data_IF_046817588959
#
_entry.id   IF_046817588959
#
_cell.length_a   1.000
_cell.length_b   1.000
_cell.length_c   1.000
_cell.angle_alpha   90.00
_cell.angle_beta   90.00
_cell.angle_gamma   90.00
#
_symmetry.space_group_name_H-M   'P 1'
#
loop_
_entity.id
_entity.type
_entity.pdbx_description
1 polymer ?
#
# COMPACT_ATOMS: atom_id res chain seq x y z
N UNK A 1 -13.24 -1.71 13.67
CA UNK A 1 -14.72 -2.65 13.98
C UNK A 1 -15.27 -2.14 12.44
N UNK A 2 -15.99 -1.04 12.66
CA UNK A 2 -16.98 -0.21 11.46
C UNK A 2 -17.29 -1.30 9.80
N UNK A 3 -15.89 -1.02 9.69
CA UNK A 3 -15.79 -1.73 8.37
C UNK A 3 -15.45 -3.49 7.91
N UNK A 4 -15.87 -4.02 9.09
CA UNK A 4 -15.72 -5.42 9.60
C UNK A 4 -16.98 -5.61 8.80
N UNK A 5 -18.09 -4.86 9.72
CA UNK A 5 -19.72 -5.23 10.18
C UNK A 5 -20.29 -4.64 8.87
N UNK A 6 -19.55 -3.70 7.45
CA UNK A 6 -20.05 -3.61 6.05
C UNK A 6 -19.80 -4.45 5.19
N UNK A 7 -18.99 -5.59 5.27
CA UNK A 7 -18.27 -6.59 5.00
C UNK A 7 -19.34 -7.63 4.90
N UNK A 8 -19.84 -7.88 6.59
CA UNK A 8 -20.93 -8.70 6.92
C UNK A 8 -22.31 -8.25 6.33
N UNK A 9 -22.38 -7.00 6.41
CA UNK A 9 -23.90 -6.35 5.35
C UNK A 9 -24.28 -6.78 4.00
N UNK A 10 -25.37 -7.68 3.73
CA UNK A 10 -25.66 -8.11 2.91
C UNK A 10 -25.06 -7.66 0.87
N UNK A 11 -24.89 -6.32 1.20
CA UNK A 11 -23.84 -5.35 0.38
C UNK A 11 -22.47 -5.48 0.21
N UNK A 12 -21.68 -6.52 0.93
CA UNK A 12 -20.06 -6.56 0.69
C UNK A 12 -19.72 -5.48 -0.87
N UNK A 13 -19.99 -6.49 -1.74
CA UNK A 13 -19.54 -5.30 -3.12
C UNK A 13 -19.79 -3.85 -3.39
N UNK A 14 -20.80 -3.43 -2.79
CA UNK A 14 -20.98 -1.50 -2.35
C UNK A 14 -19.98 -1.26 -1.52
N UNK A 15 -19.41 -2.17 -0.56
CA UNK A 15 -18.23 -1.33 0.05
C UNK A 15 -17.07 -1.43 -1.06
N UNK A 16 -16.96 -2.51 -1.65
CA UNK A 16 -15.19 -2.44 -2.71
C UNK A 16 -15.33 -1.62 -3.27
N UNK A 17 -16.85 -0.97 -4.34
CA UNK A 17 -17.17 -0.09 -5.23
C UNK A 17 -16.69 1.24 -4.13
N UNK A 18 -16.86 1.59 -2.88
CA UNK A 18 -17.13 2.75 -1.84
C UNK A 18 -15.64 3.14 -1.56
N UNK A 19 -15.15 1.89 -1.09
CA UNK A 19 -13.40 2.08 -0.91
C UNK A 19 -12.52 2.31 -2.32
N UNK A 20 -12.93 2.04 -4.07
CA UNK A 20 -12.04 2.46 -4.92
C UNK A 20 -11.12 1.34 -5.25
N UNK A 21 -11.38 0.09 -4.25
CA UNK A 21 -10.57 -1.04 -4.65
C UNK A 21 -10.94 -1.71 -5.97
N UNK A 22 -11.56 -1.67 -6.88
CA UNK A 22 -12.32 -2.47 -8.18
C UNK A 22 -11.77 -1.49 -9.13
N UNK A 23 -12.00 0.26 -8.60
CA UNK A 23 -11.63 1.01 -9.89
C UNK A 23 -9.77 1.16 -9.63
N UNK A 24 -8.92 1.18 -8.78
CA UNK A 24 -8.10 1.01 -8.71
C UNK A 24 -6.98 0.69 -9.18
N UNK A 25 -7.47 -0.63 -10.02
CA UNK A 25 -6.39 -1.70 -10.81
C UNK A 25 -5.14 -1.77 -9.44
N UNK A 26 -5.54 -1.57 -8.20
CA UNK A 26 -4.32 -2.29 -7.38
C UNK A 26 -4.83 -3.62 -7.20
N UNK A 27 -4.16 -5.02 -7.07
CA UNK A 27 -4.61 -6.16 -6.72
C UNK A 27 -4.21 -5.88 -5.33
N UNK A 28 -5.31 -6.57 -4.05
CA UNK A 28 -4.69 -7.31 -2.97
C UNK A 28 -3.35 -7.85 -3.26
N UNK A 29 -2.11 -8.51 -2.21
CA UNK A 29 -1.14 -8.93 -1.89
C UNK A 29 -2.16 -10.30 -2.46
N UNK A 30 -1.57 -11.10 -4.18
CA UNK A 30 -1.81 -11.86 -4.61
C UNK A 30 -1.25 -12.86 -3.58
N UNK A 31 -0.35 -13.00 -2.83
CA UNK A 31 0.23 -14.00 -2.18
C UNK A 31 0.71 -13.82 -0.84
N UNK A 32 -0.14 -14.21 -0.16
CA UNK A 32 0.56 -14.27 1.97
C UNK A 32 1.78 -13.96 2.27
N UNK A 33 2.08 -13.13 3.23
CA UNK A 33 3.61 -12.52 3.12
C UNK A 33 3.49 -12.93 4.50
N UNK A 34 4.74 -13.07 4.89
CA UNK A 34 5.47 -12.75 6.33
C UNK A 34 7.17 -12.45 6.71
N UNK A 35 7.28 -12.27 7.81
CA UNK A 35 8.78 -11.92 7.55
C UNK A 35 9.32 -13.10 9.10
N UNK A 36 10.22 -13.62 8.54
CA UNK A 36 11.13 -14.78 9.49
C UNK A 36 11.79 -14.00 11.11
N UNK A 37 11.51 -13.11 11.26
CA UNK A 37 12.08 -12.58 12.47
C UNK A 37 10.47 -11.79 13.54
N UNK A 38 9.75 -11.82 12.55
CA UNK A 38 8.07 -11.35 13.32
C UNK A 38 7.76 -13.31 14.02
N UNK A 39 8.05 -14.11 13.12
CA UNK A 39 7.90 -15.42 13.60
C UNK A 39 8.38 -15.85 14.59
N UNK A 40 9.81 -15.52 14.95
CA UNK A 40 10.83 -15.40 16.47
C UNK A 40 10.06 -14.91 16.96
N UNK A 41 9.98 -13.61 17.13
CA UNK A 41 9.74 -13.23 17.90
C UNK A 41 8.32 -13.44 18.54
N UNK A 42 6.93 -13.74 17.63
CA UNK A 42 5.65 -13.88 17.96
C UNK A 42 5.75 -15.52 19.05
N UNK A 43 6.66 -16.57 18.25
CA UNK A 43 7.17 -17.79 19.11
C UNK A 43 7.37 -17.21 20.50
N UNK A 44 8.08 -16.75 20.51
CA UNK A 44 9.17 -16.51 21.84
C UNK A 44 8.28 -15.19 22.49
N UNK A 45 6.97 -14.17 21.83
CA UNK A 45 6.15 -13.60 23.23
C UNK A 45 4.97 -14.63 23.39
N UNK A 46 4.53 -14.66 22.42
CA UNK A 46 2.79 -15.58 22.34
C UNK A 46 2.74 -16.92 22.42
N UNK A 47 3.56 -17.47 21.82
CA UNK A 47 3.97 -19.32 21.70
C UNK A 47 3.49 -19.55 20.97
N UNK A 48 3.51 -19.07 19.63
CA UNK A 48 2.58 -19.07 18.86
C UNK A 48 2.38 -18.23 16.93
N UNK A 49 3.19 -18.11 16.10
CA UNK A 49 3.34 -17.21 15.30
C UNK A 49 1.78 -17.16 14.52
N UNK A 50 1.83 -15.79 13.88
CA UNK A 50 -0.02 -15.47 13.42
C UNK A 50 1.20 -14.62 12.06
N UNK A 51 0.00 -14.69 11.36
CA UNK A 51 -0.04 -13.79 9.84
C UNK A 51 -0.36 -12.01 10.43
N UNK A 52 0.68 -11.55 10.05
CA UNK A 52 0.42 -9.74 10.43
C UNK A 52 -0.24 -9.70 9.47
N UNK A 53 -1.28 -8.44 9.92
CA UNK A 53 -2.22 -8.18 8.82
C UNK A 53 -1.16 -6.93 7.98
N UNK A 54 -0.48 -6.53 8.65
CA UNK A 54 0.72 -5.46 7.86
C UNK A 54 1.25 -5.83 7.00
N UNK A 55 1.61 -7.10 6.81
CA UNK A 55 2.17 -8.27 5.61
C UNK A 55 1.46 -8.19 4.60
N UNK A 56 0.41 -8.37 4.92
CA UNK A 56 -0.88 -8.38 3.56
C UNK A 56 -1.35 -7.17 3.14
N UNK A 57 -1.00 -5.95 3.39
CA UNK A 57 -1.52 -4.56 2.55
C UNK A 57 -0.66 -4.38 1.31
N UNK A 58 -1.63 -3.91 0.36
CA UNK A 58 -0.69 -3.63 -0.54
C UNK A 58 0.40 -2.72 -0.50
N UNK A 59 1.64 -2.95 -1.40
CA UNK A 59 2.90 -2.25 -1.46
C UNK A 59 3.56 -2.81 -0.17
N UNK A 60 3.36 -3.55 0.56
CA UNK A 60 4.08 -3.96 1.64
C UNK A 60 4.93 -4.65 1.06
N UNK A 61 6.28 -4.91 1.14
CA UNK A 61 7.22 -6.10 0.65
C UNK A 61 8.60 -5.86 1.60
N UNK A 62 8.40 -4.76 2.58
CA UNK A 62 9.35 -5.06 3.67
C UNK A 62 8.73 -4.98 5.13
N UNK A 63 9.04 -5.62 5.97
CA UNK A 63 8.78 -6.08 7.70
C UNK A 63 8.96 -3.95 7.82
N UNK A 64 7.67 -3.35 8.28
CA UNK A 64 7.74 -2.70 9.27
C UNK A 64 8.36 -2.30 10.53
N UNK A 65 8.74 -3.37 10.82
CA UNK A 65 9.32 -3.52 12.71
C UNK A 65 11.16 -4.55 11.97
N UNK A 66 10.78 -4.89 11.04
CA UNK A 66 12.56 -5.72 11.19
C UNK A 66 13.12 -5.18 9.68
N UNK A 67 12.77 -3.98 8.89
CA UNK A 67 13.32 -3.57 7.74
C UNK A 67 13.94 -4.68 7.00
N UNK A 68 13.20 -5.71 7.08
CA UNK A 68 13.54 -7.19 5.95
C UNK A 68 12.17 -7.23 5.03
N UNK A 69 13.21 -7.86 3.64
CA UNK A 69 12.04 -8.07 2.93
C UNK A 69 11.35 -9.55 2.97
N UNK A 70 10.37 -9.52 3.07
CA UNK A 70 8.83 -10.12 3.54
C UNK A 70 9.45 -11.39 2.28
N UNK A 71 8.86 -13.00 2.97
CA UNK A 71 8.98 -13.83 2.47
C UNK A 71 7.44 -13.87 2.03
N UNK A 72 7.11 -14.42 0.63
CA UNK A 72 5.84 -14.86 -0.29
C UNK A 72 5.41 -16.51 -0.05
N UNK A 73 4.36 -16.60 -0.07
CA UNK A 73 4.15 -17.98 -0.18
C UNK A 73 3.71 -18.50 -1.67
N UNK A 74 3.76 -19.45 -1.93
CA UNK A 74 3.63 -20.56 -3.41
C UNK A 74 1.40 -19.94 -3.48
N UNK A 75 1.52 -19.04 -4.60
CA UNK A 75 0.00 -18.73 -4.52
C UNK A 75 -0.52 -20.19 -5.00
N UNK A 76 -0.58 -20.65 -5.77
CA UNK A 76 -0.68 -21.82 -6.34
C UNK A 76 -1.01 -23.05 -5.16
N UNK A 77 -0.12 -23.25 -4.11
CA UNK A 77 0.38 -24.19 -2.91
C UNK A 77 -1.14 -23.32 -1.58
N UNK A 78 -0.90 -22.47 -2.00
CA UNK A 78 -1.78 -21.72 -0.94
C UNK A 78 -3.22 -21.56 -1.04
N UNK A 79 -3.45 -21.69 -2.47
CA UNK A 79 -4.83 -21.49 -3.21
C UNK A 79 -5.70 -23.35 -2.49
N UNK A 80 -5.32 -24.18 -3.17
CA UNK A 80 -4.71 -25.19 -3.24
C UNK A 80 -5.16 -25.31 -1.29
N UNK A 81 -4.76 -25.30 -0.44
CA UNK A 81 -4.40 -25.41 0.94
C UNK A 81 -5.46 -24.66 1.69
N UNK A 82 -6.00 -23.42 1.18
CA UNK A 82 -6.87 -22.38 1.87
C UNK A 82 -7.66 -22.78 2.76
N UNK A 83 -8.46 -23.76 2.70
CA UNK A 83 -9.31 -24.76 3.85
C UNK A 83 -8.43 -25.04 5.39
N UNK A 84 -6.99 -24.85 5.18
CA UNK A 84 -6.83 -25.49 6.01
C UNK A 84 -5.91 -24.41 6.96
N UNK A 85 -6.21 -24.42 8.59
CA UNK A 85 -5.72 -23.32 9.27
C UNK A 85 -3.79 -23.37 9.23
N UNK A 86 -3.43 -23.03 7.95
CA UNK A 86 -1.68 -22.80 7.89
C UNK A 86 -1.43 -21.56 8.54
N UNK A 87 -0.19 -21.40 9.51
CA UNK A 87 0.52 -20.86 10.32
C UNK A 87 1.62 -20.17 9.72
N UNK A 88 2.28 -19.26 9.61
CA UNK A 88 3.47 -19.00 9.36
C UNK A 88 4.73 -19.33 9.13
N UNK A 89 4.40 -20.19 10.95
CA UNK A 89 5.70 -21.27 11.21
C UNK A 89 5.39 -22.54 10.59
N UNK A 90 4.44 -22.99 10.04
CA UNK A 90 4.31 -24.83 9.41
C UNK A 90 5.91 -24.75 8.26
N UNK A 91 5.97 -25.77 8.96
CA UNK A 91 6.87 -26.50 8.09
C UNK A 91 6.46 -26.41 6.59
N UNK A 92 5.74 -26.84 5.93
CA UNK A 92 4.98 -26.46 4.59
C UNK A 92 4.85 -25.46 4.32
N UNK A 93 4.01 -24.54 4.98
CA UNK A 93 4.49 -22.94 5.03
C UNK A 93 5.78 -22.36 3.66
N UNK A 94 7.02 -22.72 5.29
CA UNK A 94 8.55 -22.76 5.10
C UNK A 94 9.02 -23.42 3.42
N UNK A 95 8.46 -24.45 3.78
CA UNK A 95 8.82 -25.32 1.97
C UNK A 95 8.12 -24.64 0.97
N UNK A 96 7.18 -24.04 0.94
CA UNK A 96 6.56 -23.38 -0.25
C UNK A 96 6.59 -22.16 -0.42
N UNK A 97 7.66 -21.35 0.34
CA UNK A 97 7.55 -19.82 0.48
C UNK A 97 9.54 -19.61 -0.25
N UNK A 98 9.19 -18.31 -1.07
CA UNK A 98 10.04 -18.12 -1.19
C UNK A 98 10.48 -16.50 -1.15
N UNK A 99 11.75 -16.13 -0.96
CA UNK A 99 12.33 -14.58 -0.68
C UNK A 99 11.83 -13.89 -1.90
N UNK A 100 11.34 -12.40 -1.34
CA UNK A 100 10.84 -11.31 -2.41
C UNK A 100 11.93 -10.88 -3.23
N UNK A 101 11.94 -11.23 -4.44
CA UNK A 101 13.09 -10.47 -5.00
C UNK A 101 13.31 -9.49 -5.67
N UNK A 102 14.01 -8.24 -4.83
CA UNK A 102 14.23 -6.78 -5.01
C UNK A 102 14.99 -6.10 -4.67
N UNK A 103 15.06 -5.18 -5.43
CA UNK A 103 16.89 -4.74 -5.72
C UNK A 103 16.93 -3.93 -4.59
N UNK A 104 18.13 -4.17 -3.49
CA UNK A 104 18.49 -3.07 -2.28
C UNK A 104 18.39 -1.98 -2.28
N UNK A 105 19.05 -1.40 -3.22
CA UNK A 105 18.02 -0.02 -3.28
C UNK A 105 16.87 0.86 -3.26
N UNK A 106 15.81 -0.31 -3.59
CA UNK A 106 14.58 0.26 -3.19
C UNK A 106 14.27 0.02 -1.67
N UNK A 107 15.05 -0.59 -0.85
CA UNK A 107 14.47 -1.44 0.41
C UNK A 107 14.19 -0.30 1.12
N UNK A 108 15.38 0.99 1.31
CA UNK A 108 14.72 1.59 2.51
C UNK A 108 13.76 2.86 2.27
N UNK A 109 12.93 2.77 0.76
CA UNK A 109 11.81 3.82 0.46
C UNK A 109 10.36 2.73 0.61
N UNK A 110 10.54 1.46 0.25
CA UNK A 110 9.43 0.40 0.45
C UNK A 110 9.34 0.56 2.19
N UNK A 111 9.93 0.41 3.25
CA UNK A 111 10.19 0.56 4.25
C UNK A 111 9.61 1.99 4.46
N UNK A 112 9.83 2.85 4.36
CA UNK A 112 8.74 4.08 4.81
C UNK A 112 7.50 3.66 4.15
N UNK A 113 6.99 3.25 3.13
CA UNK A 113 5.60 3.13 2.74
C UNK A 113 5.49 1.93 3.52
N UNK A 114 6.00 1.20 3.99
CA UNK A 114 5.60 -0.23 4.87
C UNK A 114 5.28 0.28 6.53
N UNK A 115 6.09 1.24 6.84
CA UNK A 115 5.68 2.43 8.16
C UNK A 115 4.46 3.04 8.06
N UNK A 116 4.04 4.14 6.97
CA UNK A 116 3.40 4.72 6.97
C UNK A 116 1.88 3.65 6.57
N UNK A 117 2.11 2.70 5.77
CA UNK A 117 0.59 1.17 6.25
C UNK A 117 0.55 1.02 7.64
N UNK A 118 1.26 0.73 7.95
CA UNK A 118 1.54 0.73 9.51
C UNK A 118 0.49 1.99 10.45
N UNK A 119 1.47 2.45 10.07
CA UNK A 119 1.00 3.87 11.24
C UNK A 119 -0.80 3.65 10.82
N UNK A 120 -1.09 3.84 9.77
CA UNK A 120 -2.66 3.95 9.09
C UNK A 120 -3.48 2.74 9.57
N UNK A 121 -2.62 1.64 9.54
CA UNK A 121 -3.70 0.47 10.33
C UNK A 121 -3.81 0.52 11.40
N UNK A 122 -2.97 1.44 12.35
CA UNK A 122 -3.05 1.02 13.94
C UNK A 122 -3.85 2.50 14.17
N UNK A 123 -3.83 3.90 13.16
CA UNK A 123 -4.19 4.87 13.88
C UNK A 123 -5.26 4.95 14.49
N UNK A 124 -6.56 4.03 13.75
CA UNK A 124 -8.27 4.49 14.61
C UNK A 124 -8.85 5.16 13.45
N UNK A 125 -8.35 5.60 12.94
CA UNK A 125 -8.91 6.86 11.76
C UNK A 125 -10.15 6.45 11.16
N UNK A 126 -11.25 7.17 11.25
CA UNK A 126 -12.21 7.17 10.62
C UNK A 126 -12.57 7.48 8.94
N UNK A 127 -13.10 7.14 8.17
CA UNK A 127 -13.48 7.73 6.91
C UNK A 127 -12.93 9.39 6.88
N UNK A 128 -12.16 9.53 6.49
CA UNK A 128 -11.77 11.44 6.03
C UNK A 128 -12.60 11.57 4.44
N UNK A 129 -13.51 12.60 4.51
CA UNK A 129 -14.29 13.19 3.32
C UNK A 129 -13.05 13.36 2.51
N UNK A 130 -13.02 13.23 0.84
CA UNK A 130 -12.49 13.04 0.48
C UNK A 130 -12.00 14.62 -0.33
N UNK A 131 -13.04 15.78 0.06
CA UNK A 131 -12.16 17.30 0.26
C UNK A 131 -11.25 17.29 1.31
N UNK A 132 -11.42 17.23 2.50
CA UNK A 132 -10.20 17.30 3.57
C UNK A 132 -9.13 16.33 3.21
N UNK A 133 -8.61 15.26 2.92
CA UNK A 133 -7.60 14.62 2.14
C UNK A 133 -7.02 15.89 1.06
N UNK A 134 -7.68 16.11 -0.02
CA UNK A 134 -7.53 16.66 -1.35
C UNK A 134 -6.88 18.40 -0.73
N UNK A 135 -7.12 19.09 0.61
CA UNK A 135 -6.56 20.05 1.16
C UNK A 135 -5.76 19.71 1.55
N UNK A 136 -5.30 18.94 2.45
CA UNK A 136 -3.81 18.28 3.41
C UNK A 136 -3.05 18.17 1.79
N UNK A 137 -3.24 17.50 0.86
CA UNK A 137 -2.53 17.03 -0.49
C UNK A 137 -1.92 18.36 -1.21
N UNK A 138 -3.29 19.69 -1.17
CA UNK A 138 -2.79 20.62 -1.83
C UNK A 138 -1.77 21.39 -0.81
N UNK A 139 -1.67 21.52 0.49
CA UNK A 139 -1.18 22.09 1.54
C UNK A 139 0.31 21.46 1.14
N UNK A 140 0.68 20.12 1.30
CA UNK A 140 1.56 19.80 1.27
C UNK A 140 2.03 20.21 -0.38
N UNK A 141 1.26 20.16 -1.41
CA UNK A 141 2.17 20.43 -2.35
C UNK A 141 2.85 21.59 -2.72
N UNK A 142 2.05 22.61 -2.29
CA UNK A 142 2.11 24.15 -2.19
C UNK A 142 3.79 24.38 -0.87
N UNK A 143 3.49 23.67 -0.26
CA UNK A 143 4.88 23.87 0.66
C UNK A 143 6.05 23.36 -0.09
N UNK A 144 6.00 22.39 -1.03
CA UNK A 144 6.56 21.86 -1.85
C UNK A 144 7.17 23.01 -3.36
N UNK A 145 6.51 23.82 -3.44
CA UNK A 145 6.46 25.04 -4.53
C UNK A 145 6.13 23.99 -5.79
N UNK A 146 5.07 23.30 -5.25
CA UNK A 146 4.51 22.17 -6.40
C UNK A 146 3.23 22.90 -7.05
N UNK A 147 2.51 23.98 -6.54
CA UNK A 147 1.50 24.61 -6.56
C UNK A 147 1.72 26.51 -6.13
N UNK A 148 1.02 26.75 -7.42
CA UNK A 148 1.26 28.22 -6.94
C UNK A 148 0.01 29.12 -7.38
N UNK A 149 0.28 30.30 -6.58
CA UNK A 149 -0.75 31.42 -6.16
C UNK A 149 -1.92 30.87 -5.46
N UNK A 150 -2.42 32.28 -4.98
CA UNK A 150 -4.20 31.72 -4.14
C UNK A 150 -4.78 30.88 -4.48
N UNK A 151 -5.00 30.29 -5.90
CA UNK A 151 -5.37 29.60 -5.64
C UNK A 151 -5.03 27.99 -5.77
N UNK A 152 -3.94 27.54 -5.51
CA UNK A 152 -3.69 26.52 -5.61
C UNK A 152 -3.00 25.33 -6.71
N UNK A 153 -2.88 26.38 -7.94
CA UNK A 153 -2.89 25.73 -9.31
C UNK A 153 -1.58 24.91 -9.45
N UNK A 154 -1.38 23.79 -9.50
CA UNK A 154 -0.87 23.05 -9.66
C UNK A 154 0.24 23.36 -10.83
N UNK A 155 1.73 23.13 -10.61
CA UNK A 155 2.50 23.15 -11.58
C UNK A 155 3.30 21.44 -11.89
N UNK A 156 2.25 21.36 -13.28
CA UNK A 156 1.92 19.72 -14.06
C UNK A 156 3.93 19.34 -13.94
N UNK A 157 4.56 19.83 -14.98
CA UNK A 157 5.69 19.88 -15.10
C UNK A 157 6.68 19.39 -13.67
N UNK A 158 6.58 20.51 -12.96
CA UNK A 158 7.30 20.03 -11.89
C UNK A 158 6.80 19.18 -10.44
N UNK A 159 5.22 19.03 -10.64
CA UNK A 159 4.78 17.88 -9.84
C UNK A 159 5.23 16.45 -10.90
N UNK A 160 5.15 16.34 -12.21
CA UNK A 160 5.89 15.15 -12.76
C UNK A 160 7.09 14.82 -12.61
N UNK A 161 8.40 15.87 -12.41
CA UNK A 161 9.58 15.59 -12.05
C UNK A 161 9.54 15.41 -10.94
N UNK A 162 9.18 15.78 -9.89
CA UNK A 162 8.84 15.33 -8.49
C UNK A 162 8.71 13.87 -8.24
N UNK A 163 7.25 13.69 -8.93
CA UNK A 163 6.67 12.31 -9.18
C UNK A 163 7.46 11.47 -9.26
N UNK A 164 8.48 11.60 -10.45
CA UNK A 164 9.32 10.49 -10.86
C UNK A 164 10.01 10.10 -10.24
N UNK A 165 10.85 11.50 -9.59
CA UNK A 165 11.83 10.82 -8.45
C UNK A 165 11.93 10.09 -7.55
N UNK A 166 10.32 10.24 -6.93
CA UNK A 166 10.36 9.22 -6.09
C UNK A 166 9.52 7.83 -6.25
N UNK A 167 9.40 7.87 -7.53
CA UNK A 167 8.95 6.60 -8.42
C UNK A 167 9.94 5.90 -9.06
N UNK A 168 11.41 6.45 -9.11
CA UNK A 168 12.96 5.78 -9.13
C UNK A 168 12.93 5.13 -7.87
N UNK A 169 12.85 5.59 -7.09
CA UNK A 169 12.94 4.77 -5.69
C UNK A 169 12.15 3.65 -5.66
N UNK A 170 11.14 3.11 -6.47
CA UNK A 170 10.49 2.40 -6.50
C UNK A 170 10.15 0.99 -7.31
N UNK A 171 9.75 0.00 -6.70
CA UNK A 171 9.96 -1.02 -7.86
C UNK A 171 9.45 -1.15 -9.14
N UNK A 172 9.63 -1.39 -10.50
CA UNK A 172 8.93 -0.81 -11.59
C UNK A 172 7.71 -1.90 -12.27
N UNK A 173 7.88 -2.99 -11.34
CA UNK A 173 6.89 -4.47 -11.69
C UNK A 173 6.35 -4.47 -10.25
N UNK A 174 5.30 -5.44 -10.53
CA UNK A 174 4.05 -5.73 -9.48
C UNK A 174 3.51 -4.57 -8.95
N UNK A 175 2.89 -4.74 -7.61
CA UNK A 175 2.23 -3.78 -7.14
C UNK A 175 2.24 -2.16 -7.50
N UNK A 176 3.32 -1.40 -7.53
CA UNK A 176 4.03 -0.23 -7.66
C UNK A 176 3.95 -0.13 -9.59
N UNK A 177 3.97 -0.81 -10.14
CA UNK A 177 3.46 -1.05 -11.34
C UNK A 177 2.61 0.37 -12.03
N UNK A 178 1.10 0.20 -11.48
CA UNK A 178 -0.19 0.82 -11.43
C UNK A 178 0.00 2.61 -11.21
N UNK A 179 1.28 2.51 -10.13
CA UNK A 179 1.43 4.28 -10.01
C UNK A 179 2.44 5.18 -10.66
N UNK A 180 2.91 4.21 -11.91
CA UNK A 180 4.12 5.18 -12.91
C UNK A 180 3.09 5.41 -14.43
N UNK A 181 1.39 5.36 -14.01
CA UNK A 181 1.26 5.14 -15.58
C UNK A 181 0.64 6.93 -15.88
N UNK A 182 2.19 7.26 -16.57
CA UNK A 182 2.33 8.56 -16.72
C UNK A 182 2.61 8.73 -18.36
N UNK A 183 1.68 9.60 -18.75
CA UNK A 183 2.82 10.36 -19.98
C UNK A 183 4.26 11.15 -19.99
N UNK A 184 4.99 10.92 -20.58
CA UNK A 184 6.22 12.02 -20.81
C UNK A 184 5.95 13.50 -20.24
N UNK A 185 6.47 14.18 -19.42
CA UNK A 185 5.95 15.38 -18.72
C UNK A 185 5.23 15.54 -18.33
N UNK A 186 4.32 14.39 -17.96
CA UNK A 186 3.15 14.85 -17.27
C UNK A 186 2.78 13.41 -15.97
N UNK A 187 2.25 14.27 -14.99
CA UNK A 187 2.05 13.44 -13.53
C UNK A 187 0.78 12.15 -14.07
N UNK A 188 1.22 11.17 -13.90
CA UNK A 188 -0.17 10.20 -13.95
C UNK A 188 -1.56 10.89 -13.29
N UNK A 189 -2.35 10.34 -14.35
CA UNK A 189 -3.75 10.74 -14.18
C UNK A 189 -4.67 10.81 -12.70
N UNK A 190 -4.11 9.66 -12.07
CA UNK A 190 -4.64 9.47 -10.99
C UNK A 190 -4.38 10.48 -9.70
N UNK A 191 -3.13 10.96 -10.27
CA UNK A 191 -2.49 12.05 -9.60
C UNK A 191 -3.26 13.34 -9.26
N UNK A 192 -3.18 13.91 -10.83
CA UNK A 192 -4.44 14.81 -11.05
C UNK A 192 -5.59 15.01 -10.58
N UNK A 193 -6.27 13.75 -10.68
CA UNK A 193 -7.41 13.41 -10.38
C UNK A 193 -8.16 13.65 -8.77
N UNK A 194 -6.81 13.23 -7.90
CA UNK A 194 -6.82 13.46 -6.63
C UNK A 194 -6.41 14.70 -5.96
N UNK A 195 -5.82 15.43 -6.48
CA UNK A 195 -5.27 16.97 -6.57
C UNK A 195 -6.10 17.95 -6.89
N UNK A 196 -6.64 18.04 -7.80
CA UNK A 196 -7.50 18.97 -8.34
C UNK A 196 -9.13 18.40 -8.20
N UNK A 197 -10.14 17.25 -8.41
CA UNK A 197 -11.30 17.42 -8.39
C UNK A 197 -11.43 15.52 -8.00
N UNK A 198 -11.50 14.76 -6.54
CA UNK A 198 -11.63 13.92 -5.96
C UNK A 198 -13.06 13.93 -6.07
N UNK A 199 -13.44 13.04 -7.09
CA UNK A 199 -14.81 12.63 -7.90
C UNK A 199 -14.82 10.90 -6.84
N UNK A 200 -14.19 10.27 -6.28
CA UNK A 200 -14.46 8.99 -5.50
C UNK A 200 -13.55 8.74 -4.39
N UNK A 201 -13.30 8.12 -3.84
CA UNK A 201 -12.47 6.96 -2.82
C UNK A 201 -10.97 6.59 -4.15
N UNK A 202 -10.05 6.86 -3.77
CA UNK A 202 -8.99 5.98 -4.30
C UNK A 202 -8.16 5.03 -3.18
N UNK A 203 -7.46 4.17 -3.86
CA UNK A 203 -6.79 3.03 -2.97
C UNK A 203 -6.08 3.53 -2.25
N UNK A 204 -5.91 2.79 -0.76
CA UNK A 204 -4.94 3.48 0.30
C UNK A 204 -3.63 3.98 -0.32
N UNK A 205 -2.98 2.78 -1.20
CA UNK A 205 -1.34 2.99 -1.95
C UNK A 205 -1.06 4.33 -2.73
N UNK A 206 -2.35 5.38 -3.28
CA UNK A 206 -2.02 6.04 -3.60
C UNK A 206 -2.07 7.09 -3.16
N UNK A 207 -3.00 7.24 -2.05
CA UNK A 207 -2.61 8.07 -0.75
C UNK A 207 -1.49 8.23 -0.24
N UNK A 208 -1.07 7.36 0.42
CA UNK A 208 0.81 7.08 1.03
C UNK A 208 2.03 6.95 -0.18
N UNK A 209 1.52 6.75 -1.56
CA UNK A 209 2.42 7.44 -2.46
C UNK A 209 2.75 8.57 -2.30
N UNK A 210 1.50 9.62 -2.14
CA UNK A 210 1.79 10.78 -2.15
C UNK A 210 1.92 11.58 -0.88
N UNK A 211 1.79 11.15 -0.02
CA UNK A 211 2.22 11.40 1.49
C UNK A 211 3.87 11.63 1.75
N UNK A 212 4.37 10.28 1.03
CA UNK A 212 6.01 10.40 0.77
C UNK A 212 6.49 11.32 0.00
N UNK A 213 5.68 11.66 -0.85
CA UNK A 213 6.41 12.98 -1.82
C UNK A 213 6.24 14.08 -1.22
#
# INVERSE_FOLDING_TARGET
MQHAQGVMAVDGKGLMLKLGINASRIEGASRVRFCPLCIDEDIARDGAAYWHRTHQLPGVLVCPDHCQLLKVVDHGWYSRNSRQLNLPDDDEVQGHSVQLEVAQEYVPRLHQVALSSQQLLRSGLGPLAANVVQSFLLQGAAALDLACGEAHRLDLCRLAAYMDSFFNELPVAGEYSILREASPGLPATWVTKLLRRPRGTHHPLKYLSLIHI
#
